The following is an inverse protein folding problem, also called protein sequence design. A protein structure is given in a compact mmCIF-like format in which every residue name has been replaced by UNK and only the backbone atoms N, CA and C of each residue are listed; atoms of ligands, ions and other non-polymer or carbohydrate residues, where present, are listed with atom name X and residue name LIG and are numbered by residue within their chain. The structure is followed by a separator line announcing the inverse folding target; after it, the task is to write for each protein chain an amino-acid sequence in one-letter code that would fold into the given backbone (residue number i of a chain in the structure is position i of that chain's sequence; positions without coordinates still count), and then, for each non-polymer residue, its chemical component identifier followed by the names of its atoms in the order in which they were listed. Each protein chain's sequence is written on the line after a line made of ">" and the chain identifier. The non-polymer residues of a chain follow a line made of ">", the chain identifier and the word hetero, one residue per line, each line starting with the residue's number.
data_IF_390802207449
#
_entry.id   IF_390802207449
#
_cell.length_a   1.000
_cell.length_b   1.000
_cell.length_c   1.000
_cell.angle_alpha   90.00
_cell.angle_beta   90.00
_cell.angle_gamma   90.00
#
_symmetry.space_group_name_H-M   'P 1'
#
loop_
_entity.id
_entity.type
_entity.pdbx_description
1 polymer ?
#
# COMPACT_ATOMS: atom_id res chain seq x y z
N UNK A 1 4.77 -4.33 3.79
CA UNK A 1 4.22 -2.91 2.95
C UNK A 1 5.28 -1.73 4.00
N UNK A 2 5.75 -0.88 2.76
CA UNK A 2 6.67 0.30 3.78
C UNK A 2 6.08 1.72 3.20
N UNK A 3 5.51 2.62 3.94
CA UNK A 3 5.25 3.58 3.91
C UNK A 3 6.50 4.63 3.77
N UNK A 4 6.74 4.74 1.97
CA UNK A 4 8.31 5.40 1.76
C UNK A 4 7.53 6.86 0.71
N UNK A 5 8.22 7.80 1.63
CA UNK A 5 8.28 9.62 1.12
C UNK A 5 6.79 10.32 0.44
N UNK A 6 6.51 8.65 -0.41
CA UNK A 6 5.24 9.79 -1.13
C UNK A 6 4.36 9.07 -1.73
N UNK A 7 3.80 7.97 -0.73
CA UNK A 7 2.67 6.53 -1.30
C UNK A 7 3.12 5.32 -0.68
N UNK A 8 2.17 4.31 -0.92
CA UNK A 8 2.52 2.75 -0.71
C UNK A 8 3.23 2.09 -1.76
N UNK A 9 4.49 0.92 -1.39
CA UNK A 9 4.75 0.10 -1.96
C UNK A 9 3.94 -0.64 -1.94
N UNK A 10 3.96 -1.71 -2.96
CA UNK A 10 3.12 -2.69 -3.28
C UNK A 10 3.95 -4.07 -3.89
N UNK A 11 4.24 -5.01 -2.94
CA UNK A 11 4.61 -6.17 -2.96
C UNK A 11 3.80 -7.63 -3.65
N UNK A 12 3.84 -8.41 -4.45
CA UNK A 12 3.70 -9.40 -4.64
C UNK A 12 4.48 -10.58 -4.09
N UNK A 13 4.45 -11.72 -3.17
CA UNK A 13 4.90 -13.12 -3.44
C UNK A 13 4.83 -13.95 -4.30
N UNK A 14 5.73 -13.89 -5.59
CA UNK A 14 5.73 -14.65 -6.61
C UNK A 14 5.51 -16.93 -6.60
N UNK A 15 5.05 -16.60 -5.29
CA UNK A 15 5.40 -17.77 -4.71
C UNK A 15 6.62 -18.87 -4.55
N UNK A 16 7.89 -17.97 -4.90
CA UNK A 16 9.11 -18.49 -4.68
C UNK A 16 9.66 -17.23 -3.45
N UNK A 17 10.84 -17.44 -2.42
CA UNK A 17 11.24 -16.07 -1.69
C UNK A 17 11.46 -15.08 -2.33
N UNK A 18 11.21 -14.80 -3.62
CA UNK A 18 11.31 -13.31 -4.22
C UNK A 18 10.32 -12.16 -4.38
N UNK A 19 10.83 -11.42 -3.79
CA UNK A 19 9.47 -10.35 -3.79
C UNK A 19 9.62 -9.43 -4.87
N UNK A 20 8.50 -9.59 -5.61
CA UNK A 20 8.71 -8.62 -7.06
C UNK A 20 7.79 -7.32 -6.27
N UNK A 21 8.61 -6.16 -6.85
CA UNK A 21 7.84 -5.13 -6.33
C UNK A 21 6.76 -4.18 -7.83
N UNK A 22 5.49 -4.42 -7.44
CA UNK A 22 4.62 -3.63 -8.20
C UNK A 22 4.84 -2.03 -8.94
N UNK A 23 5.34 -1.58 -7.88
CA UNK A 23 5.06 0.07 -8.25
C UNK A 23 5.39 0.91 -6.53
N UNK A 24 4.85 2.39 -7.35
CA UNK A 24 4.37 2.85 -5.60
C UNK A 24 3.10 3.39 -6.37
N UNK A 25 2.13 3.56 -5.62
CA UNK A 25 0.99 4.19 -5.56
C UNK A 25 1.21 5.30 -5.05
N UNK A 26 1.26 6.46 -5.58
CA UNK A 26 1.07 7.92 -5.30
C UNK A 26 -0.18 8.08 -4.29
N UNK A 27 -0.25 8.59 -3.41
CA UNK A 27 -1.31 8.87 -2.27
C UNK A 27 -1.00 9.41 -1.51
N UNK A 28 0.38 10.53 -1.82
CA UNK A 28 1.05 11.49 -0.65
C UNK A 28 1.60 10.83 -0.10
N UNK A 29 1.44 11.53 1.17
CA UNK A 29 2.63 11.34 2.43
C UNK A 29 1.51 10.09 3.77
N UNK A 30 1.81 9.23 3.42
CA UNK A 30 1.13 8.10 4.36
C UNK A 30 2.73 7.77 5.87
N UNK A 31 1.56 8.09 6.79
CA UNK A 31 1.70 7.86 8.22
C UNK A 31 1.68 6.70 8.67
N UNK A 32 0.34 5.53 8.24
CA UNK A 32 0.33 4.28 8.87
C UNK A 32 -0.84 3.96 7.71
N UNK A 33 -0.39 2.73 7.45
CA UNK A 33 -1.37 1.81 6.55
C UNK A 33 -1.71 0.25 7.10
N UNK A 34 -2.84 -0.13 6.80
CA UNK A 34 -3.12 -1.00 7.06
C UNK A 34 -4.42 -2.28 6.13
N UNK A 35 -4.25 -3.54 6.41
CA UNK A 35 -5.19 -4.51 5.52
C UNK A 35 -5.92 -5.12 6.23
N UNK A 36 -6.97 -4.79 5.59
CA UNK A 36 -8.08 -5.05 5.96
C UNK A 36 -9.35 -5.67 5.38
N UNK A 37 -9.96 -7.19 5.37
CA UNK A 37 -11.51 -7.75 4.28
C UNK A 37 -10.89 -7.33 3.19
N UNK A 38 -10.26 -7.01 2.21
CA UNK A 38 -9.74 -6.72 0.94
C UNK A 38 -9.87 -5.58 0.67
N UNK A 39 -10.07 -4.60 1.81
CA UNK A 39 -9.37 -3.00 1.88
C UNK A 39 -7.99 -2.41 2.40
N UNK A 40 -7.57 -1.53 1.62
CA UNK A 40 -6.59 -0.77 2.50
C UNK A 40 -6.84 0.14 3.39
N UNK A 41 -6.76 0.66 3.93
CA UNK A 41 -6.74 1.74 4.55
C UNK A 41 -5.81 2.51 5.03
N UNK A 42 -5.64 3.39 4.48
CA UNK A 42 -4.27 4.51 4.44
C UNK A 42 -4.60 6.19 5.14
N UNK A 43 -3.62 6.09 6.44
CA UNK A 43 -3.83 7.96 7.08
C UNK A 43 -2.94 8.47 6.33
N UNK A 44 -3.14 9.28 5.70
CA UNK A 44 -2.23 10.55 4.79
C UNK A 44 -2.48 11.95 5.37
N UNK A 45 -1.40 12.58 4.29
CA UNK A 45 -1.68 13.93 5.19
C UNK A 45 -2.87 14.68 4.58
N UNK A 46 -3.42 14.02 3.54
CA UNK A 46 -4.78 14.44 3.22
C UNK A 46 -5.99 13.73 4.18
N UNK A 47 -5.87 12.89 5.14
CA UNK A 47 -7.07 12.11 5.24
C UNK A 47 -6.63 10.60 5.28
N UNK A 48 -8.22 10.36 5.49
CA UNK A 48 -8.23 8.98 5.85
C UNK A 48 -8.64 8.53 4.41
N UNK A 49 -7.88 7.59 3.75
CA UNK A 49 -7.97 6.88 2.22
C UNK A 49 -8.06 5.84 2.40
N UNK A 50 -8.97 5.37 1.57
CA UNK A 50 -9.58 3.55 1.65
C UNK A 50 -9.90 3.05 0.39
N UNK A 51 -9.01 2.31 0.45
CA UNK A 51 -8.81 1.42 -1.63
C UNK A 51 -9.53 0.16 -1.31
N UNK A 52 -10.35 -0.27 -2.42
CA UNK A 52 -10.60 -1.80 -2.51
C UNK A 52 -9.33 -2.31 -3.67
N UNK A 53 -9.16 -3.86 -2.69
CA UNK A 53 -7.76 -4.74 -3.47
C UNK A 53 -8.46 -5.43 -4.43
N UNK A 54 -8.19 -5.03 -5.69
CA UNK A 54 -8.64 -6.16 -6.44
C UNK A 54 -7.71 -6.96 -7.01
N UNK A 55 -8.52 -7.87 -6.99
CA UNK A 55 -7.17 -9.35 -7.29
C UNK A 55 -7.27 -9.68 -8.58
#
# INVERSE_FOLDING_TARGET
>A
MSCASNGLALYEPDGNTTISARGIQDIGYVYHAEFSGGYLFAATREGLQIFEIDE
#
